data_IF_644766815174
#
_entry.id   IF_644766815174
#
_cell.length_a   1.000
_cell.length_b   1.000
_cell.length_c   1.000
_cell.angle_alpha   90.00
_cell.angle_beta   90.00
_cell.angle_gamma   90.00
#
_symmetry.space_group_name_H-M   'P 1'
#
loop_
_entity.id
_entity.type
_entity.pdbx_description
1 polymer ?
#
# COMPACT_ATOMS: atom_id res chain seq x y z
N UNK A 1 9.58 25.20 -25.04
CA UNK A 1 8.70 24.19 -24.50
C UNK A 1 8.90 24.59 -23.25
N UNK A 2 7.33 24.17 -22.37
CA UNK A 2 7.27 23.66 -20.70
C UNK A 2 8.05 22.35 -20.23
N UNK A 3 8.67 22.37 -19.35
CA UNK A 3 9.38 21.44 -19.08
C UNK A 3 8.99 20.96 -17.74
N UNK A 4 9.28 19.79 -17.36
CA UNK A 4 9.10 19.04 -15.81
C UNK A 4 9.88 18.68 -15.48
N UNK A 5 10.35 18.16 -14.50
CA UNK A 5 11.52 17.03 -14.36
C UNK A 5 10.63 15.96 -13.52
N UNK A 6 10.59 14.62 -13.78
CA UNK A 6 9.47 13.67 -13.53
C UNK A 6 10.11 12.82 -13.03
N UNK A 7 9.75 11.63 -11.83
CA UNK A 7 10.29 10.34 -11.31
C UNK A 7 9.38 9.55 -12.48
N UNK A 8 9.53 8.70 -12.63
CA UNK A 8 8.70 7.55 -13.85
C UNK A 8 9.13 6.41 -13.66
N UNK A 9 8.78 5.41 -14.17
CA UNK A 9 9.12 4.28 -14.29
C UNK A 9 8.82 4.08 -15.79
N UNK A 10 10.59 3.85 -15.97
CA UNK A 10 11.26 3.51 -17.53
C UNK A 10 11.11 1.57 -17.84
N UNK A 11 10.40 1.70 -18.76
CA UNK A 11 10.30 0.43 -19.48
C UNK A 11 11.28 -0.09 -19.80
N UNK A 12 12.42 -1.00 -19.31
CA UNK A 12 13.48 -1.53 -19.95
C UNK A 12 13.67 -2.74 -20.90
N UNK A 13 12.61 -3.28 -20.65
CA UNK A 13 12.36 -4.78 -21.05
C UNK A 13 10.98 -5.82 -20.73
N UNK A 14 10.47 -6.14 -22.10
CA UNK A 14 9.40 -7.14 -21.49
C UNK A 14 9.88 -8.32 -22.59
N UNK A 15 9.23 -9.34 -22.05
CA UNK A 15 9.50 -10.65 -22.69
C UNK A 15 8.32 -11.55 -22.10
N UNK A 16 8.09 -12.69 -22.76
CA UNK A 16 6.74 -13.98 -22.54
C UNK A 16 7.74 -14.88 -22.67
N UNK A 17 7.87 -15.49 -21.55
CA UNK A 17 8.36 -16.68 -20.87
C UNK A 17 7.22 -18.04 -21.21
N UNK A 18 8.04 -19.29 -21.32
CA UNK A 18 6.90 -19.99 -21.18
C UNK A 18 7.62 -21.67 -20.70
N UNK A 19 7.25 -22.08 -19.81
CA UNK A 19 7.49 -23.47 -19.04
C UNK A 19 6.12 -24.41 -18.92
N UNK A 20 6.93 -25.81 -19.21
CA UNK A 20 6.17 -27.16 -19.00
C UNK A 20 6.44 -27.52 -17.66
N UNK A 21 5.58 -27.94 -16.90
CA UNK A 21 5.54 -28.48 -15.58
C UNK A 21 4.97 -29.94 -15.39
N UNK A 22 5.94 -30.82 -16.21
CA UNK A 22 5.48 -31.94 -15.97
C UNK A 22 5.65 -32.98 -14.57
N UNK A 23 4.81 -33.55 -14.09
CA UNK A 23 4.93 -34.53 -12.95
C UNK A 23 3.80 -35.80 -12.93
N UNK A 24 4.31 -36.56 -12.45
CA UNK A 24 3.66 -38.14 -11.75
C UNK A 24 3.43 -37.49 -10.72
N UNK A 25 1.80 -37.75 -10.39
CA UNK A 25 1.14 -38.17 -9.34
C UNK A 25 0.35 -39.08 -9.17
N UNK A 26 0.88 -39.66 -7.73
CA UNK A 26 0.12 -40.71 -7.15
C UNK A 26 -1.26 -40.02 -6.26
N UNK A 27 -2.16 -40.67 -7.22
CA UNK A 27 -3.81 -40.72 -6.36
C UNK A 27 -3.49 -41.61 -5.26
N UNK A 28 -4.31 -41.18 -3.89
CA UNK A 28 -4.60 -41.56 -3.26
C UNK A 28 -5.33 -42.39 -2.86
N UNK A 29 -6.73 -42.86 -4.18
CA UNK A 29 -7.68 -43.43 -4.42
C UNK A 29 -7.33 -44.12 -5.83
N UNK A 30 -7.11 -45.05 -6.30
CA UNK A 30 -7.19 -45.88 -7.87
C UNK A 30 -8.19 -45.12 -8.56
N UNK A 31 -8.21 -44.42 -9.46
CA UNK A 31 -9.26 -43.51 -10.06
C UNK A 31 -9.74 -44.51 -11.49
N UNK A 32 -10.56 -44.50 -11.77
CA UNK A 32 -11.42 -44.76 -13.01
C UNK A 32 -11.11 -43.52 -14.15
N UNK A 33 -11.17 -42.59 -13.78
CA UNK A 33 -11.03 -41.22 -14.76
C UNK A 33 -10.88 -39.77 -13.79
N UNK A 34 -10.33 -38.98 -14.67
CA UNK A 34 -10.14 -37.70 -14.18
C UNK A 34 -10.87 -36.77 -14.62
N UNK A 35 -11.96 -36.00 -13.63
CA UNK A 35 -12.93 -35.16 -14.06
C UNK A 35 -12.45 -33.90 -14.60
N UNK A 36 -11.35 -33.59 -13.89
CA UNK A 36 -10.81 -31.82 -13.98
C UNK A 36 -9.63 -32.18 -13.11
N UNK A 37 -8.57 -30.66 -13.73
CA UNK A 37 -7.58 -30.38 -12.84
C UNK A 37 -7.32 -29.23 -13.13
N UNK A 38 -7.41 -28.59 -11.82
CA UNK A 38 -8.03 -27.08 -11.82
C UNK A 38 -6.54 -26.58 -11.43
N UNK A 39 -5.69 -26.13 -11.88
CA UNK A 39 -4.73 -25.71 -11.42
C UNK A 39 -4.40 -23.72 -11.45
N UNK A 40 -3.49 -23.31 -10.45
CA UNK A 40 -3.46 -22.07 -10.27
C UNK A 40 -1.98 -21.57 -9.42
N UNK A 41 -1.64 -20.60 -10.19
CA UNK A 41 -0.04 -20.24 -9.71
C UNK A 41 -0.07 -19.36 -8.77
N UNK A 42 0.59 -19.51 -7.38
CA UNK A 42 0.82 -18.60 -6.12
C UNK A 42 2.05 -18.46 -6.06
N UNK A 43 2.56 -17.56 -5.06
CA UNK A 43 3.77 -17.53 -4.46
C UNK A 43 4.72 -17.08 -5.63
N UNK A 44 4.09 -16.67 -6.57
CA UNK A 44 5.08 -15.98 -7.53
C UNK A 44 6.39 -14.90 -6.76
N UNK A 45 7.73 -14.94 -7.19
CA UNK A 45 8.75 -14.49 -6.98
C UNK A 45 9.48 -14.19 -8.21
N UNK A 46 10.14 -13.01 -8.47
CA UNK A 46 10.74 -12.87 -9.41
C UNK A 46 12.37 -12.20 -8.76
N UNK A 47 13.47 -12.57 -9.72
CA UNK A 47 14.94 -12.04 -9.35
C UNK A 47 15.31 -12.04 -10.14
N UNK A 48 15.48 -10.52 -10.68
CA UNK A 48 16.43 -9.80 -12.43
C UNK A 48 17.85 -9.96 -11.67
N UNK A 49 17.84 -10.52 -13.04
CA UNK A 49 19.51 -10.70 -12.91
C UNK A 49 20.18 -9.87 -14.63
N UNK A 50 21.39 -9.84 -14.89
CA UNK A 50 21.99 -9.85 -16.51
C UNK A 50 21.38 -10.26 -17.25
N UNK A 51 20.41 -9.24 -18.01
CA UNK A 51 19.76 -9.28 -18.68
C UNK A 51 18.50 -10.86 -19.37
N UNK A 52 18.49 -11.52 -17.80
CA UNK A 52 18.04 -12.30 -17.63
C UNK A 52 16.87 -12.11 -16.41
N UNK A 53 15.61 -12.38 -16.35
CA UNK A 53 14.85 -12.72 -15.31
C UNK A 53 14.48 -13.90 -14.81
N UNK A 54 14.68 -14.54 -13.55
CA UNK A 54 14.19 -15.67 -12.81
C UNK A 54 13.07 -15.70 -12.23
N UNK A 55 12.29 -16.56 -12.69
CA UNK A 55 10.39 -16.38 -12.05
C UNK A 55 10.28 -17.60 -11.09
N UNK A 56 10.23 -17.73 -10.19
CA UNK A 56 9.90 -18.76 -9.41
C UNK A 56 8.70 -18.71 -8.77
N UNK A 57 8.03 -20.02 -8.64
CA UNK A 57 6.48 -20.06 -7.53
C UNK A 57 6.26 -21.42 -7.31
N UNK A 58 5.08 -21.66 -6.86
CA UNK A 58 4.35 -22.59 -7.21
C UNK A 58 3.01 -22.61 -7.84
N UNK A 59 3.07 -24.13 -8.34
CA UNK A 59 1.63 -24.54 -8.86
C UNK A 59 0.96 -24.99 -8.14
N UNK A 60 -0.12 -24.33 -7.34
CA UNK A 60 -1.17 -25.12 -6.67
C UNK A 60 -2.19 -25.54 -7.39
N UNK A 61 -2.39 -27.31 -7.54
CA UNK A 61 -3.57 -28.12 -8.45
C UNK A 61 -4.85 -28.86 -7.51
N UNK A 62 -5.77 -28.77 -7.94
CA UNK A 62 -6.44 -29.48 -7.16
C UNK A 62 -7.09 -30.49 -8.19
N UNK A 63 -6.77 -31.89 -7.74
CA UNK A 63 -7.30 -32.95 -9.15
C UNK A 63 -8.73 -33.61 -8.80
N UNK A 64 -9.51 -33.80 -9.32
CA UNK A 64 -11.14 -34.28 -9.32
C UNK A 64 -11.02 -35.30 -9.92
N UNK A 65 -11.27 -36.78 -9.69
CA UNK A 65 -11.39 -38.01 -9.60
C UNK A 65 -12.34 -39.01 -9.40
N UNK A 66 -12.66 -39.44 -9.54
CA UNK A 66 -13.89 -40.93 -9.85
C UNK A 66 -13.51 -42.20 -9.90
N UNK A 67 -14.08 -42.65 -8.65
CA UNK A 67 -13.11 -43.76 -8.09
C UNK A 67 -13.91 -44.94 -8.54
N UNK A 68 -13.12 -46.63 -8.48
CA UNK A 68 -14.22 -47.40 -8.80
C UNK A 68 -15.99 -47.76 -8.47
N UNK A 69 -15.65 -47.25 -7.17
CA UNK A 69 -17.31 -47.71 -6.81
C UNK A 69 -18.04 -46.00 -7.39
N UNK A 70 -17.75 -45.33 -8.28
CA UNK A 70 -18.46 -44.63 -8.78
C UNK A 70 -18.43 -43.26 -7.40
N UNK A 71 -17.62 -42.90 -6.92
CA UNK A 71 -17.50 -41.71 -5.79
C UNK A 71 -16.22 -40.72 -6.00
N UNK A 72 -16.99 -39.75 -5.97
CA UNK A 72 -15.59 -38.66 -6.47
C UNK A 72 -14.94 -38.14 -5.37
N UNK A 73 -13.63 -37.91 -5.69
CA UNK A 73 -12.40 -37.71 -4.79
C UNK A 73 -11.51 -36.39 -5.61
N UNK A 74 -10.74 -35.71 -4.45
CA UNK A 74 -10.14 -34.41 -4.48
C UNK A 74 -8.77 -34.85 -3.97
N UNK A 75 -7.98 -34.01 -4.54
CA UNK A 75 -6.76 -34.09 -4.16
C UNK A 75 -5.72 -32.76 -4.37
N UNK A 76 -5.51 -32.19 -3.41
CA UNK A 76 -4.75 -30.67 -3.61
C UNK A 76 -3.14 -31.41 -3.57
N UNK A 77 -2.43 -31.14 -4.43
CA UNK A 77 -0.83 -30.63 -4.98
C UNK A 77 -0.27 -29.86 -4.59
N UNK A 78 0.90 -29.21 -4.52
CA UNK A 78 1.72 -27.97 -4.78
C UNK A 78 2.99 -28.61 -5.59
N UNK A 79 3.60 -28.12 -6.74
CA UNK A 79 4.80 -28.42 -7.73
C UNK A 79 5.42 -26.50 -7.50
N UNK A 80 6.59 -26.63 -7.06
CA UNK A 80 7.24 -25.73 -7.70
C UNK A 80 8.03 -25.77 -9.05
N UNK A 81 7.77 -24.09 -9.58
CA UNK A 81 8.35 -24.32 -10.99
C UNK A 81 9.68 -23.07 -10.99
N UNK A 82 10.65 -23.27 -12.07
CA UNK A 82 11.14 -22.25 -12.44
C UNK A 82 11.51 -21.59 -13.82
N UNK A 83 11.04 -20.52 -13.89
CA UNK A 83 11.36 -20.28 -15.50
C UNK A 83 12.02 -19.06 -15.66
N UNK A 84 12.69 -18.71 -16.59
CA UNK A 84 13.78 -17.94 -17.21
C UNK A 84 13.56 -17.30 -18.09
N UNK A 85 12.43 -15.63 -18.50
CA UNK A 85 12.75 -15.03 -18.93
C UNK A 85 13.92 -13.92 -19.80
N UNK A 86 14.15 -14.04 -20.97
CA UNK A 86 15.06 -12.87 -21.49
C UNK A 86 14.91 -11.30 -22.12
N UNK A 87 15.63 -10.98 -20.62
CA UNK A 87 15.11 -9.34 -21.27
C UNK A 87 16.34 -8.83 -21.27
N UNK A 88 16.72 -8.26 -22.10
CA UNK A 88 17.77 -7.55 -22.46
C UNK A 88 17.66 -6.35 -21.83
N UNK A 89 19.31 -5.76 -21.20
CA UNK A 89 19.22 -4.27 -20.31
C UNK A 89 19.05 -4.79 -18.79
N UNK A 90 18.20 -5.76 -18.22
CA UNK A 90 17.86 -5.96 -17.24
C UNK A 90 19.53 -6.44 -16.14
N UNK A 91 18.79 -5.57 -14.82
CA UNK A 91 20.29 -5.27 -14.03
C UNK A 91 19.24 -6.01 -12.64
N UNK A 92 20.63 -6.66 -11.77
CA UNK A 92 20.12 -6.90 -10.11
C UNK A 92 19.66 -5.28 -9.60
N UNK A 93 18.37 -5.43 -8.64
CA UNK A 93 17.65 -4.79 -8.39
C UNK A 93 16.79 -3.24 -9.24
N UNK A 94 16.79 -3.59 -10.47
CA UNK A 94 15.23 -3.20 -10.97
C UNK A 94 14.12 -4.01 -10.42
N UNK A 95 13.18 -3.01 -10.63
CA UNK A 95 11.75 -3.65 -10.60
C UNK A 95 11.09 -4.58 -11.47
N UNK A 96 10.88 -5.59 -10.98
CA UNK A 96 10.47 -6.37 -12.22
C UNK A 96 8.70 -6.57 -11.52
N UNK A 97 7.71 -6.84 -12.70
CA UNK A 97 6.25 -7.51 -12.23
C UNK A 97 6.22 -8.88 -13.68
N UNK A 98 5.62 -9.93 -12.91
CA UNK A 98 5.08 -11.05 -13.61
C UNK A 98 3.84 -11.21 -13.16
N UNK A 99 3.30 -11.80 -14.36
CA UNK A 99 1.85 -12.16 -14.78
C UNK A 99 1.50 -13.26 -15.22
N UNK A 100 1.75 -14.80 -14.23
CA UNK A 100 1.66 -16.06 -14.78
C UNK A 100 0.01 -15.79 -15.55
N UNK A 101 0.16 -17.14 -16.37
CA UNK A 101 -1.09 -17.49 -16.45
C UNK A 101 -1.27 -18.56 -17.35
N UNK A 102 -1.84 -19.61 -16.69
CA UNK A 102 -1.99 -21.42 -17.05
C UNK A 102 -2.53 -21.21 -18.01
N UNK A 103 -1.76 -21.74 -19.71
CA UNK A 103 -2.06 -22.07 -20.57
C UNK A 103 -2.91 -23.40 -21.04
N UNK A 104 -2.32 -24.24 -20.38
CA UNK A 104 -3.25 -25.43 -20.47
C UNK A 104 -2.94 -26.19 -19.71
N UNK A 105 -3.72 -27.53 -19.09
CA UNK A 105 -3.57 -28.25 -17.94
C UNK A 105 -3.81 -29.82 -18.55
N UNK A 106 -2.70 -30.82 -19.13
CA UNK A 106 -2.74 -31.47 -19.93
C UNK A 106 -2.55 -33.12 -19.17
N UNK A 107 -3.63 -33.62 -19.14
CA UNK A 107 -3.53 -34.78 -17.96
C UNK A 107 -3.71 -36.50 -18.73
N UNK A 108 -2.90 -37.50 -18.12
CA UNK A 108 -3.62 -38.71 -18.36
C UNK A 108 -3.37 -40.00 -17.45
N UNK A 109 -4.10 -40.75 -17.03
CA UNK A 109 -3.96 -41.90 -16.33
C UNK A 109 -3.08 -43.11 -16.98
N UNK A 110 -2.11 -43.55 -16.58
CA UNK A 110 -1.35 -44.47 -16.68
C UNK A 110 -1.59 -45.73 -16.37
N UNK A 111 -1.61 -47.01 -17.14
CA UNK A 111 -2.24 -48.63 -16.66
C UNK A 111 -3.66 -48.40 -17.64
N UNK A 112 -4.11 -49.81 -16.95
CA UNK A 112 -5.44 -49.88 -17.26
C UNK A 112 -6.39 -49.49 -15.74
N UNK A 113 -7.45 -48.54 -16.03
CA UNK A 113 -8.21 -47.85 -14.61
C UNK A 113 -9.33 -49.25 -14.48
N UNK A 114 -9.20 -49.36 -12.92
CA UNK A 114 -8.73 -48.16 -12.34
C UNK A 114 -7.79 -48.33 -11.78
N UNK A 115 -6.74 -47.19 -11.97
CA UNK A 115 -5.25 -46.83 -11.47
C UNK A 115 -4.71 -45.79 -10.72
N UNK A 116 -3.98 -45.53 -9.79
CA UNK A 116 -3.27 -44.73 -8.83
C UNK A 116 -2.42 -43.43 -9.57
N UNK A 117 -1.91 -44.06 -10.76
CA UNK A 117 -0.85 -43.12 -11.70
C UNK A 117 -1.16 -42.34 -12.49
N UNK A 118 -1.32 -40.90 -12.23
CA UNK A 118 -1.45 -39.94 -13.18
C UNK A 118 -0.37 -39.17 -13.34
N UNK A 119 -0.47 -39.09 -14.43
CA UNK A 119 0.80 -38.42 -15.44
C UNK A 119 0.40 -36.61 -16.54
N UNK A 120 0.39 -35.24 -15.84
CA UNK A 120 0.52 -34.60 -15.72
C UNK A 120 1.40 -33.81 -16.82
N UNK A 121 1.04 -32.85 -17.46
CA UNK A 121 1.97 -31.63 -18.04
C UNK A 121 0.69 -30.32 -17.75
N UNK A 122 1.34 -29.15 -17.21
CA UNK A 122 0.58 -28.02 -17.21
C UNK A 122 1.42 -26.57 -17.90
N UNK A 123 1.37 -26.02 -18.74
CA UNK A 123 1.76 -25.25 -19.75
C UNK A 123 1.82 -23.92 -18.88
N UNK A 124 2.73 -22.97 -18.45
CA UNK A 124 2.25 -21.89 -17.78
C UNK A 124 3.05 -20.64 -18.84
N UNK A 125 2.71 -19.79 -19.21
CA UNK A 125 3.05 -18.41 -19.28
C UNK A 125 3.30 -17.72 -18.73
N UNK A 126 4.64 -16.85 -18.88
CA UNK A 126 4.33 -15.79 -17.51
C UNK A 126 5.20 -14.56 -18.73
N UNK A 127 4.21 -13.58 -18.59
CA UNK A 127 4.78 -11.97 -19.17
C UNK A 127 5.67 -11.27 -18.29
N UNK A 128 6.97 -10.90 -18.40
CA UNK A 128 7.51 -10.41 -17.40
C UNK A 128 8.08 -8.97 -17.83
N UNK A 129 7.73 -8.28 -17.35
CA UNK A 129 7.88 -6.57 -17.39
C UNK A 129 9.15 -6.49 -16.47
N UNK A 130 10.46 -5.99 -16.80
CA UNK A 130 11.37 -5.07 -15.82
C UNK A 130 11.30 -3.38 -16.29
N UNK A 131 11.55 -2.74 -15.35
CA UNK A 131 11.05 -1.05 -14.87
C UNK A 131 12.15 -0.78 -14.19
N UNK A 132 12.78 0.23 -14.27
CA UNK A 132 13.65 1.14 -13.86
C UNK A 132 13.23 2.67 -13.25
N UNK A 133 12.86 2.39 -11.91
CA UNK A 133 12.72 4.51 -11.36
C UNK A 133 13.80 5.40 -12.07
N UNK A 134 13.73 6.25 -13.18
CA UNK A 134 14.55 7.31 -13.41
C UNK A 134 13.82 8.87 -13.34
N UNK A 135 14.54 9.59 -13.10
CA UNK A 135 14.23 10.92 -13.75
C UNK A 135 15.01 11.57 -14.89
N UNK A 136 13.17 11.88 -15.53
CA UNK A 136 13.28 12.30 -17.12
C UNK A 136 12.83 13.79 -17.14
N UNK A 137 13.35 14.91 -17.70
CA UNK A 137 13.10 16.08 -17.98
C UNK A 137 12.37 15.98 -19.10
N UNK A 138 11.11 16.02 -18.74
CA UNK A 138 10.58 15.70 -20.27
C UNK A 138 9.41 17.07 -20.69
N UNK A 139 9.07 17.08 -21.77
CA UNK A 139 8.75 18.32 -22.30
C UNK A 139 7.38 18.11 -22.38
N UNK A 140 6.69 19.24 -22.21
CA UNK A 140 5.26 19.11 -21.40
C UNK A 140 3.98 19.45 -22.95
N UNK A 141 3.06 18.11 -23.05
CA UNK A 141 2.39 18.85 -24.39
C UNK A 141 1.25 19.83 -24.24
N UNK A 142 0.96 19.89 -25.38
CA UNK A 142 -0.62 21.69 -25.16
C UNK A 142 -1.40 20.66 -25.91
N UNK A 143 -1.67 19.53 -26.42
CA UNK A 143 -2.77 18.80 -26.78
C UNK A 143 -2.74 16.84 -26.11
N UNK A 144 -3.67 16.91 -25.93
CA UNK A 144 -3.68 15.27 -26.00
C UNK A 144 -3.94 14.81 -24.78
N UNK A 145 -4.33 13.44 -23.95
CA UNK A 145 -4.40 12.72 -22.58
C UNK A 145 -4.16 13.07 -21.57
N UNK A 146 -4.63 13.71 -20.97
CA UNK A 146 -3.91 13.71 -19.08
C UNK A 146 -2.91 12.50 -18.68
N UNK A 147 -1.74 12.39 -17.76
CA UNK A 147 -0.96 11.86 -17.57
C UNK A 147 -0.55 11.96 -16.10
N UNK A 148 -0.68 11.23 -15.08
CA UNK A 148 -0.42 11.37 -13.62
C UNK A 148 0.40 10.80 -13.46
N UNK A 149 1.71 11.91 -13.57
CA UNK A 149 3.17 11.61 -13.52
C UNK A 149 3.87 12.33 -11.79
N UNK A 150 4.92 11.93 -11.63
CA UNK A 150 5.18 12.19 -10.05
C UNK A 150 6.23 13.26 -10.11
N UNK A 151 5.88 14.63 -9.95
CA UNK A 151 6.55 15.80 -10.76
C UNK A 151 7.58 15.78 -9.49
N UNK A 152 9.06 16.08 -9.37
CA UNK A 152 10.29 16.38 -8.82
C UNK A 152 9.85 17.62 -8.35
N UNK A 153 9.73 18.04 -7.23
CA UNK A 153 9.73 19.25 -6.65
C UNK A 153 11.29 20.26 -6.33
N UNK A 154 11.43 19.09 -4.84
CA UNK A 154 13.07 19.52 -4.47
C UNK A 154 14.16 17.97 -3.86
N UNK A 155 14.90 18.20 -3.72
CA UNK A 155 15.73 17.52 -3.29
C UNK A 155 16.93 18.01 -2.45
N UNK A 156 16.90 17.62 -1.60
CA UNK A 156 17.81 18.05 -0.62
C UNK A 156 18.70 17.11 0.49
N UNK A 157 19.56 17.10 0.83
CA UNK A 157 20.65 16.33 1.67
C UNK A 157 21.13 17.47 2.73
N UNK A 158 20.80 16.26 3.91
CA UNK A 158 21.15 17.21 5.42
C UNK A 158 21.96 16.44 6.52
N UNK A 159 22.78 16.70 6.97
CA UNK A 159 22.94 15.78 8.41
C UNK A 159 22.46 15.60 9.46
N UNK A 160 21.63 15.05 10.46
CA UNK A 160 21.32 15.48 11.65
C UNK A 160 22.29 14.34 13.06
N UNK A 161 22.25 14.78 14.24
CA UNK A 161 23.34 14.44 15.10
C UNK A 161 22.39 13.92 16.21
N UNK A 162 22.48 12.45 16.54
CA UNK A 162 21.63 12.21 17.43
C UNK A 162 22.63 11.66 19.02
N UNK A 163 22.47 12.36 19.70
CA UNK A 163 22.92 12.15 21.16
C UNK A 163 22.27 11.22 22.21
N UNK A 164 22.98 10.21 22.83
CA UNK A 164 22.42 9.40 23.68
C UNK A 164 22.96 8.96 25.03
N UNK A 165 22.88 9.15 25.64
CA UNK A 165 23.16 8.25 27.19
C UNK A 165 22.61 6.71 26.77
N UNK A 166 23.56 6.08 27.06
CA UNK A 166 23.09 4.34 28.10
C UNK A 166 23.50 4.13 29.10
N UNK A 167 22.55 3.61 29.91
CA UNK A 167 23.35 3.34 31.15
C UNK A 167 23.71 1.76 30.92
N UNK A 168 24.35 1.49 31.57
CA UNK A 168 25.40 0.02 31.31
C UNK A 168 25.04 -0.70 32.68
N UNK A 169 23.99 -2.08 32.21
CA UNK A 169 24.07 -2.54 33.96
C UNK A 169 25.07 -3.14 34.25
N UNK A 170 26.27 -3.71 33.99
CA UNK A 170 27.58 -3.89 34.05
C UNK A 170 28.53 -3.31 34.07
N UNK A 171 29.38 -2.86 34.95
CA UNK A 171 30.81 -2.27 34.96
C UNK A 171 31.42 -2.75 33.93
N UNK A 172 31.32 -2.13 33.01
CA UNK A 172 32.38 -2.06 31.41
C UNK A 172 33.50 -1.88 31.66
N UNK A 173 34.86 -2.86 31.31
CA UNK A 173 36.16 -3.07 31.24
C UNK A 173 36.35 -1.88 29.49
N UNK A 174 35.33 -2.29 28.68
CA UNK A 174 35.70 -1.83 26.97
C UNK A 174 34.92 -2.19 26.65
N UNK A 175 34.35 -1.04 25.88
CA UNK A 175 33.23 -0.67 24.48
C UNK A 175 34.58 -1.44 23.12
N UNK A 176 33.29 -2.75 22.52
CA UNK A 176 34.11 -2.83 21.10
C UNK A 176 33.92 -2.04 20.37
N UNK A 177 32.29 -1.99 19.98
CA UNK A 177 31.58 -1.18 19.24
C UNK A 177 30.41 -0.91 19.31
N UNK A 178 29.91 0.63 18.94
CA UNK A 178 28.46 0.29 18.64
C UNK A 178 28.22 0.77 17.52
N UNK A 179 27.09 0.20 16.95
CA UNK A 179 26.40 -0.06 15.58
C UNK A 179 25.29 0.56 15.92
N UNK A 180 24.72 1.38 15.30
CA UNK A 180 22.94 2.32 14.93
C UNK A 180 23.12 1.97 13.66
N UNK A 181 21.39 1.55 13.63
CA UNK A 181 20.94 1.37 12.55
C UNK A 181 19.74 2.19 12.67
N UNK A 182 18.94 3.08 11.76
CA UNK A 182 17.60 3.17 11.57
C UNK A 182 16.51 2.36 11.71
N UNK A 183 16.06 1.63 12.38
CA UNK A 183 14.69 0.69 12.23
C UNK A 183 13.33 1.17 11.46
N UNK A 184 12.75 2.13 12.27
CA UNK A 184 11.20 3.29 11.87
C UNK A 184 11.48 4.20 11.57
N UNK A 185 11.04 5.17 10.49
CA UNK A 185 10.69 6.25 10.53
C UNK A 185 9.29 6.62 9.82
N UNK A 186 8.84 8.18 10.32
CA UNK A 186 7.84 8.45 9.30
C UNK A 186 8.23 10.08 8.77
N UNK A 187 8.00 10.26 7.78
CA UNK A 187 8.51 11.66 7.16
C UNK A 187 7.00 12.56 6.72
N UNK A 188 6.73 13.43 7.55
CA UNK A 188 5.68 14.40 7.55
C UNK A 188 6.03 15.70 6.46
N UNK A 189 5.63 15.91 5.13
CA UNK A 189 6.08 17.10 4.67
C UNK A 189 4.92 18.75 5.28
N UNK A 190 5.87 19.28 5.33
CA UNK A 190 5.56 20.66 5.91
C UNK A 190 5.71 22.21 4.94
N UNK A 191 5.47 23.10 5.14
CA UNK A 191 5.62 24.41 3.97
C UNK A 191 7.38 24.37 4.12
N UNK A 192 7.53 24.24 3.19
CA UNK A 192 9.16 24.88 2.53
C UNK A 192 10.23 23.90 3.76
N UNK A 193 9.73 22.23 4.67
CA UNK A 193 10.48 21.08 5.23
C UNK A 193 9.98 20.47 5.17
N UNK A 194 10.80 19.48 5.96
CA UNK A 194 10.35 17.59 6.13
C UNK A 194 10.68 17.91 7.23
N UNK A 195 9.93 17.09 8.33
CA UNK A 195 10.02 16.25 9.23
C UNK A 195 10.30 15.15 9.13
N UNK A 196 11.39 14.58 9.63
CA UNK A 196 11.55 13.05 9.98
C UNK A 196 11.55 12.42 11.25
N UNK A 197 10.73 11.47 11.27
CA UNK A 197 10.56 11.16 12.82
C UNK A 197 10.45 9.85 12.92
N UNK A 198 12.13 9.03 13.88
CA UNK A 198 12.58 7.99 13.72
C UNK A 198 13.17 7.22 15.24
N UNK A 199 13.57 6.29 14.88
CA UNK A 199 13.65 5.60 15.58
C UNK A 199 15.48 4.91 15.11
N UNK A 200 16.60 5.25 16.38
CA UNK A 200 18.10 4.62 16.22
C UNK A 200 17.91 3.85 16.93
N UNK A 201 17.83 2.74 16.46
CA UNK A 201 18.47 1.18 17.61
C UNK A 201 20.02 1.20 17.62
N UNK A 202 20.00 1.27 18.62
CA UNK A 202 22.06 1.39 18.89
C UNK A 202 22.22 0.41 20.02
N UNK A 203 23.12 -1.14 19.33
CA UNK A 203 23.63 -1.84 19.81
C UNK A 203 25.17 -1.87 20.35
N UNK A 204 24.98 -2.04 21.40
CA UNK A 204 26.45 -2.00 21.88
C UNK A 204 27.30 -2.76 22.66
N UNK A 205 28.54 -3.72 21.93
CA UNK A 205 28.83 -4.64 22.19
C UNK A 205 29.82 -3.89 23.66
N UNK A 206 29.83 -4.37 24.28
CA UNK A 206 31.06 -4.23 25.92
C UNK A 206 31.78 -5.71 26.15
N UNK A 207 32.68 -5.41 27.11
CA UNK A 207 33.34 -6.54 27.70
C UNK A 207 33.22 -6.07 29.13
N UNK A 208 32.59 -7.00 30.24
CA UNK A 208 32.96 -7.10 31.26
C UNK A 208 33.78 -7.08 32.15
N UNK A 209 34.16 -6.22 33.32
CA UNK A 209 35.31 -6.27 33.57
C UNK A 209 35.64 -7.29 35.06
N UNK A 210 34.21 -8.24 35.24
CA UNK A 210 33.85 -8.97 35.87
C UNK A 210 34.50 -10.74 35.84
N UNK A 211 34.01 -10.67 34.20
CA UNK A 211 33.96 -12.65 33.80
C UNK A 211 34.36 -12.41 32.37
N UNK A 212 35.17 -11.35 32.15
CA UNK A 212 35.22 -11.33 30.67
C UNK A 212 34.33 -11.18 29.29
N UNK A 213 33.42 -11.36 29.29
CA UNK A 213 31.99 -11.96 28.45
C UNK A 213 31.45 -10.55 27.58
N UNK A 214 31.41 -10.98 26.00
CA UNK A 214 31.02 -10.02 25.39
C UNK A 214 29.49 -9.72 26.18
N UNK A 215 28.63 -8.56 26.39
CA UNK A 215 27.45 -8.44 26.36
C UNK A 215 26.68 -7.06 25.42
N UNK A 216 25.67 -7.33 24.82
CA UNK A 216 25.19 -6.77 23.80
C UNK A 216 23.72 -6.21 24.72
N UNK A 217 24.06 -4.94 24.66
CA UNK A 217 22.85 -4.37 25.09
C UNK A 217 21.94 -3.15 24.14
N UNK A 218 21.01 -3.39 23.77
CA UNK A 218 20.25 -2.80 23.05
C UNK A 218 19.26 -1.38 23.33
N UNK A 219 19.56 -0.38 22.70
CA UNK A 219 18.52 0.91 23.18
C UNK A 219 17.90 1.44 21.93
N UNK A 220 16.88 2.23 21.63
CA UNK A 220 15.86 2.74 21.28
C UNK A 220 15.45 4.05 21.37
N UNK A 221 16.83 4.48 20.79
CA UNK A 221 16.85 6.18 20.49
C UNK A 221 15.96 6.98 19.45
N UNK A 222 14.90 7.03 19.76
CA UNK A 222 14.02 8.54 19.18
C UNK A 222 14.47 10.00 18.37
N UNK A 223 14.76 9.92 17.58
CA UNK A 223 15.06 11.67 16.61
C UNK A 223 14.07 12.10 16.26
N UNK A 224 14.17 13.61 16.15
CA UNK A 224 13.66 13.90 14.86
C UNK A 224 14.78 15.12 14.33
N UNK A 225 14.58 15.03 13.19
CA UNK A 225 15.26 15.51 12.00
C UNK A 225 14.39 16.50 11.21
N UNK A 226 14.80 18.08 10.95
CA UNK A 226 14.08 18.32 10.23
C UNK A 226 15.31 18.76 8.92
N UNK A 227 14.57 18.77 7.49
CA UNK A 227 15.25 18.67 6.44
C UNK A 227 14.39 19.78 5.56
N UNK A 228 15.54 21.05 5.29
CA UNK A 228 15.29 22.31 4.34
C UNK A 228 14.49 21.82 3.01
N UNK A 229 13.73 21.75 2.99
CA UNK A 229 12.77 21.49 1.66
C UNK A 229 11.92 22.58 0.96
N UNK A 230 12.78 23.60 0.00
CA UNK A 230 12.28 24.52 -0.65
C UNK A 230 11.06 24.06 -1.29
N UNK A 231 9.73 24.83 -1.72
CA UNK A 231 9.09 24.59 -2.27
C UNK A 231 8.04 23.68 -1.70
N UNK A 232 7.94 22.73 -0.70
CA UNK A 232 7.57 21.25 -0.17
C UNK A 232 6.49 22.03 0.47
N UNK A 233 5.19 21.18 0.00
CA UNK A 233 3.63 21.92 0.60
C UNK A 233 3.07 20.64 1.72
N UNK A 234 2.42 20.77 2.39
CA UNK A 234 1.80 19.43 3.01
C UNK A 234 0.70 18.79 2.10
N UNK A 235 1.08 16.89 2.29
CA UNK A 235 0.08 16.58 1.72
C UNK A 235 1.08 15.97 0.52
N UNK A 236 2.46 16.54 0.08
CA UNK A 236 3.43 15.54 -0.73
C UNK A 236 3.86 14.71 0.02
N UNK A 237 4.42 14.09 -1.16
CA UNK A 237 5.18 12.60 -1.21
C UNK A 237 6.15 12.60 -0.91
N UNK A 238 6.90 12.02 0.55
CA UNK A 238 8.45 12.49 0.75
C UNK A 238 9.21 10.96 0.61
N UNK A 239 10.08 10.81 -0.29
CA UNK A 239 10.53 9.39 -0.44
C UNK A 239 12.30 10.05 0.22
N UNK A 240 12.74 9.47 1.50
CA UNK A 240 13.90 9.71 2.54
C UNK A 240 14.67 8.24 2.32
N UNK A 241 16.06 8.82 2.46
CA UNK A 241 16.81 7.77 2.67
C UNK A 241 17.96 8.16 3.26
N UNK A 242 17.97 7.59 4.61
CA UNK A 242 18.50 7.77 6.02
C UNK A 242 20.00 6.71 6.25
N UNK A 243 20.78 6.65 6.12
CA UNK A 243 21.81 6.20 6.43
C UNK A 243 22.63 6.57 7.85
N UNK A 244 23.67 5.90 8.71
CA UNK A 244 24.38 6.09 10.08
C UNK A 244 25.65 6.52 9.28
N UNK A 245 26.02 7.98 9.13
CA UNK A 245 27.45 8.02 8.63
C UNK A 245 28.58 7.61 9.40
N UNK A 246 28.59 8.02 10.39
CA UNK A 246 29.43 8.01 11.62
C UNK A 246 28.79 7.54 13.24
N UNK A 247 28.85 6.66 14.00
CA UNK A 247 29.23 6.85 15.30
C UNK A 247 29.98 7.07 16.02
N UNK A 248 30.48 7.58 17.74
CA UNK A 248 31.34 7.75 17.87
C UNK A 248 30.78 7.90 19.30
N UNK A 249 31.84 7.40 20.21
CA UNK A 249 31.31 6.94 21.64
C UNK A 249 32.05 7.21 23.00
N UNK A 250 31.83 7.90 24.25
CA UNK A 250 32.93 8.06 25.14
C UNK A 250 31.92 7.33 26.43
N UNK A 251 32.59 6.60 27.08
CA UNK A 251 32.62 5.85 27.96
C UNK A 251 33.06 7.05 29.59
N UNK A 252 32.06 7.14 30.30
CA UNK A 252 32.15 7.91 31.74
C UNK A 252 31.23 6.75 32.90
N UNK A 253 32.47 6.41 33.47
CA UNK A 253 31.78 5.45 34.15
C UNK A 253 31.16 4.54 33.66
N UNK A 254 29.51 3.89 34.40
CA UNK A 254 29.06 3.22 33.58
C UNK A 254 28.05 3.47 32.72
N UNK A 255 28.17 5.10 32.44
CA UNK A 255 27.44 6.03 31.23
C UNK A 255 28.47 5.92 29.73
N UNK A 256 27.08 5.33 29.00
CA UNK A 256 27.88 5.70 27.46
C UNK A 256 27.05 6.87 26.72
N UNK A 257 27.90 8.06 26.73
CA UNK A 257 27.69 9.14 25.78
C UNK A 257 28.12 8.39 24.06
N UNK A 258 26.81 8.06 23.63
CA UNK A 258 27.16 7.81 21.90
C UNK A 258 26.67 9.11 21.37
N UNK A 259 27.33 9.35 19.71
CA UNK A 259 26.62 10.51 19.61
C UNK A 259 27.06 9.90 17.85
N UNK A 260 25.54 9.29 17.09
CA UNK A 260 25.38 9.33 15.88
C UNK A 260 25.23 10.46 14.81
N UNK A 261 25.64 10.24 13.44
CA UNK A 261 25.65 11.06 12.37
C UNK A 261 24.80 10.71 11.87
N UNK A 262 23.72 10.99 11.33
CA UNK A 262 22.46 10.53 9.77
C UNK A 262 22.94 11.55 8.90
N UNK A 263 23.21 10.72 7.83
CA UNK A 263 23.12 11.10 6.58
C UNK A 263 21.80 10.99 5.97
N UNK A 264 21.13 12.06 5.74
CA UNK A 264 19.81 12.33 5.00
C UNK A 264 19.55 13.09 4.08
N UNK A 265 18.93 12.08 2.87
CA UNK A 265 18.57 12.46 1.55
C UNK A 265 16.87 12.10 2.06
N UNK A 266 16.34 13.47 1.34
CA UNK A 266 14.51 13.71 0.87
C UNK A 266 14.92 14.21 -0.77
N UNK A 267 13.88 13.30 -0.91
CA UNK A 267 13.07 13.75 -2.27
C UNK A 267 11.62 13.75 -2.47
N UNK A 268 11.43 15.23 -2.42
CA UNK A 268 9.81 15.85 -2.09
C UNK A 268 9.09 15.40 -4.04
N UNK A 269 7.98 14.95 -3.98
CA UNK A 269 7.24 14.48 -5.20
C UNK A 269 6.16 15.19 -5.19
N UNK A 270 5.40 15.72 -5.99
CA UNK A 270 3.74 15.44 -6.02
C UNK A 270 3.56 14.51 -7.17
N UNK A 271 2.37 14.67 -6.89
CA UNK A 271 1.74 13.64 -8.08
C UNK A 271 0.35 15.36 -9.05
N UNK A 272 1.25 15.18 -10.06
CA UNK A 272 0.35 16.37 -11.12
C UNK A 272 0.06 15.49 -12.52
N UNK A 273 -1.31 15.94 -12.95
CA UNK A 273 -1.79 15.51 -14.30
C UNK A 273 -1.47 16.79 -14.95
N UNK A 274 -0.21 16.02 -15.70
CA UNK A 274 -0.27 16.64 -17.35
C UNK A 274 -0.38 16.23 -18.61
N UNK A 275 -0.11 16.84 -19.65
CA UNK A 275 -0.20 16.92 -21.07
C UNK A 275 1.53 16.52 -21.28
N UNK A 276 2.13 14.87 -21.70
CA UNK A 276 2.77 15.03 -21.92
C UNK A 276 3.34 14.79 -23.91
N UNK A 277 4.41 15.42 -24.08
CA UNK A 277 5.03 15.44 -25.36
C UNK A 277 5.48 13.67 -25.83
N UNK A 278 4.61 13.25 -26.80
CA UNK A 278 5.04 11.66 -27.32
C UNK A 278 5.91 11.59 -28.20
N UNK A 279 6.96 11.26 -28.48
CA UNK A 279 8.34 10.49 -29.45
C UNK A 279 8.71 9.30 -29.73
N UNK A 280 8.09 8.48 -30.67
CA UNK A 280 8.87 7.46 -30.82
C UNK A 280 9.94 7.04 -30.54
N UNK A 281 11.26 7.74 -30.52
CA UNK A 281 12.03 7.51 -30.29
C UNK A 281 13.05 7.90 -28.64
N UNK A 282 11.84 8.57 -28.27
CA UNK A 282 12.17 8.66 -26.61
C UNK A 282 11.45 7.51 -25.78
N UNK A 283 12.14 7.37 -24.65
CA UNK A 283 12.43 6.23 -23.53
C UNK A 283 11.01 5.86 -23.60
N UNK A 284 10.88 4.93 -23.24
CA UNK A 284 9.24 4.11 -22.94
C UNK A 284 9.12 4.61 -21.37
N UNK A 285 7.90 5.35 -21.41
CA UNK A 285 7.51 5.05 -19.50
C UNK A 285 6.21 4.46 -19.50
N UNK A 286 5.98 3.80 -18.19
CA UNK A 286 5.31 3.44 -17.81
C UNK A 286 4.14 4.47 -16.23
N UNK A 287 2.94 4.81 -17.25
CA UNK A 287 2.57 6.13 -16.69
C UNK A 287 0.86 5.91 -16.44
N UNK A 288 0.32 6.29 -15.52
CA UNK A 288 -1.34 6.67 -15.40
C UNK A 288 -2.05 7.29 -16.22
N UNK A 289 -2.73 7.16 -17.44
CA UNK A 289 -3.47 8.36 -18.23
C UNK A 289 -4.79 8.27 -17.22
N UNK A 290 -5.12 9.62 -17.32
CA UNK A 290 -6.47 9.58 -16.39
C UNK A 290 -7.42 9.25 -18.14
N UNK A 291 -8.31 8.34 -17.69
CA UNK A 291 -9.63 7.99 -18.41
C UNK A 291 -10.85 9.16 -18.31
N UNK A 292 -10.82 9.18 -16.73
CA UNK A 292 -11.86 10.44 -16.66
C UNK A 292 -12.10 10.39 -15.15
N UNK A 293 -12.55 11.58 -14.74
CA UNK A 293 -12.77 11.85 -13.40
C UNK A 293 -14.42 12.62 -12.81
N UNK A 294 -14.34 12.66 -11.73
CA UNK A 294 -16.06 13.55 -11.47
C UNK A 294 -16.13 13.70 -10.33
N UNK A 295 -16.84 14.54 -9.61
CA UNK A 295 -17.67 14.55 -8.49
C UNK A 295 -19.26 14.39 -8.31
N UNK A 296 -19.37 13.64 -7.05
CA UNK A 296 -20.86 13.25 -6.47
C UNK A 296 -21.05 13.56 -5.45
N UNK A 297 -22.19 14.50 -4.96
CA UNK A 297 -22.47 14.61 -3.77
C UNK A 297 -23.86 13.47 -3.15
N UNK A 298 -23.75 13.16 -1.80
CA UNK A 298 -24.54 11.91 -1.29
C UNK A 298 -25.12 12.80 -0.31
N UNK A 299 -25.92 12.77 -0.03
CA UNK A 299 -27.26 12.78 1.64
C UNK A 299 -27.25 11.28 1.98
N UNK A 300 -26.16 11.41 3.32
CA UNK A 300 -26.90 10.08 4.19
C UNK A 300 -27.56 10.60 5.30
N UNK A 301 -28.94 10.05 5.65
CA UNK A 301 -29.82 10.60 6.56
C UNK A 301 -29.49 8.86 7.47
N UNK A 302 -30.04 9.16 8.60
CA UNK A 302 -30.14 8.03 9.70
C UNK A 302 -30.61 8.61 11.19
N UNK A 303 -30.95 7.96 11.91
CA UNK A 303 -31.76 8.06 13.27
C UNK A 303 -30.87 7.03 14.01
N UNK A 304 -30.07 7.85 15.09
CA UNK A 304 -29.45 7.24 15.96
C UNK A 304 -30.06 7.34 17.69
N UNK A 305 -30.21 6.34 17.95
CA UNK A 305 -30.42 5.84 19.77
C UNK A 305 -29.75 6.24 20.41
N UNK A 306 -30.00 7.12 21.35
CA UNK A 306 -29.00 7.34 22.18
C UNK A 306 -28.89 6.87 23.24
N UNK A 307 -28.12 6.27 23.98
CA UNK A 307 -27.98 4.67 25.03
C UNK A 307 -28.79 5.47 26.76
N UNK A 308 -28.34 7.26 26.72
CA UNK A 308 -28.31 8.22 27.20
C UNK A 308 -29.64 9.49 26.79
N UNK A 309 -30.48 9.52 27.07
CA UNK A 309 -30.97 11.02 26.90
C UNK A 309 -29.96 11.70 27.00
N UNK A 310 -30.49 12.75 25.57
CA UNK A 310 -29.48 14.10 25.85
C UNK A 310 -30.54 15.37 26.10
N UNK A 311 -29.96 16.29 26.37
CA UNK A 311 -30.59 17.46 26.21
C UNK A 311 -29.85 18.60 25.40
N UNK A 312 -28.97 18.08 24.82
CA UNK A 312 -28.33 19.10 23.84
C UNK A 312 -26.87 18.53 22.96
N UNK A 313 -26.86 18.49 21.93
CA UNK A 313 -25.45 18.34 20.98
C UNK A 313 -24.77 19.18 21.07
N UNK A 314 -23.63 18.83 21.72
CA UNK A 314 -22.66 19.86 21.52
C UNK A 314 -21.62 19.42 20.04
N UNK A 315 -21.51 18.58 19.25
CA UNK A 315 -20.56 18.09 18.47
C UNK A 315 -21.00 16.84 17.61
N UNK A 316 -20.87 16.66 16.58
CA UNK A 316 -21.14 15.57 15.73
C UNK A 316 -19.47 15.35 14.43
N UNK A 317 -18.74 14.50 15.32
CA UNK A 317 -17.56 14.31 14.48
C UNK A 317 -17.26 13.17 13.49
N UNK A 318 -17.33 13.00 12.38
CA UNK A 318 -17.93 12.00 11.08
C UNK A 318 -16.90 12.05 10.47
N UNK A 319 -16.37 10.98 9.95
CA UNK A 319 -15.29 10.33 8.82
C UNK A 319 -15.60 9.10 8.52
N UNK A 320 -14.95 8.88 7.01
CA UNK A 320 -15.48 8.39 6.20
C UNK A 320 -14.58 6.94 6.32
N UNK A 321 -15.05 5.32 6.78
CA UNK A 321 -14.30 4.40 6.76
C UNK A 321 -14.84 3.38 5.87
N UNK A 322 -13.65 2.06 5.78
CA UNK A 322 -14.25 1.17 5.09
C UNK A 322 -14.54 1.32 3.93
N UNK A 323 -13.80 2.01 3.02
CA UNK A 323 -13.72 2.17 1.74
C UNK A 323 -14.17 1.41 0.34
N UNK A 324 -14.71 1.01 -0.13
CA UNK A 324 -14.47 -0.14 -1.45
C UNK A 324 -15.16 0.24 -2.80
N UNK A 325 -14.89 0.10 -3.82
CA UNK A 325 -15.35 0.37 -5.25
C UNK A 325 -15.10 -0.44 -5.71
N UNK A 326 -16.48 -0.70 -7.01
CA UNK A 326 -16.24 -1.30 -8.27
C UNK A 326 -15.99 -0.55 -9.71
N UNK A 327 -15.73 -0.68 -10.94
CA UNK A 327 -15.44 -0.20 -11.78
C UNK A 327 -16.66 -0.74 -12.95
N UNK A 328 -17.90 -0.07 -13.30
CA UNK A 328 -18.59 -0.52 -14.33
C UNK A 328 -18.05 0.39 -15.40
N UNK A 329 -19.05 -0.24 -16.55
CA UNK A 329 -18.37 0.55 -18.03
C UNK A 329 -19.63 2.04 -17.52
N UNK A 330 -18.24 3.23 -17.78
CA UNK A 330 -18.83 4.89 -17.59
C UNK A 330 -18.88 4.73 -16.16
N UNK A 331 -19.22 3.99 -15.42
CA UNK A 331 -19.28 4.33 -13.80
C UNK A 331 -18.80 3.60 -12.48
N UNK A 332 -18.68 4.46 -11.42
CA UNK A 332 -18.00 3.63 -10.57
C UNK A 332 -19.03 3.50 -9.49
N UNK A 333 -19.18 2.46 -8.83
CA UNK A 333 -19.76 2.22 -7.69
C UNK A 333 -18.90 2.28 -6.81
N UNK A 334 -19.09 2.90 -5.42
CA UNK A 334 -18.02 3.44 -4.08
C UNK A 334 -19.19 2.88 -2.78
N UNK A 335 -18.74 2.46 -2.13
CA UNK A 335 -19.47 1.58 -0.80
C UNK A 335 -18.27 2.35 0.26
N UNK A 336 -19.06 2.31 1.40
CA UNK A 336 -18.68 3.05 2.80
C UNK A 336 -19.56 3.05 3.79
N UNK A 337 -18.48 3.60 4.89
CA UNK A 337 -18.94 3.61 6.24
C UNK A 337 -18.89 5.09 6.57
N UNK A 338 -20.06 5.80 6.87
CA UNK A 338 -19.64 7.28 8.20
C UNK A 338 -19.51 6.30 9.09
N UNK A 339 -18.25 6.54 9.92
CA UNK A 339 -18.17 6.67 11.35
C UNK A 339 -18.41 7.54 12.02
N UNK A 340 -19.12 7.86 12.95
CA UNK A 340 -19.33 9.38 13.82
C UNK A 340 -19.04 8.89 15.36
N UNK A 341 -18.74 10.28 15.71
CA UNK A 341 -18.63 10.08 17.09
C UNK A 341 -19.52 11.35 17.79
N UNK A 342 -20.60 11.17 18.86
CA UNK A 342 -21.67 11.83 18.94
C UNK A 342 -21.17 12.54 20.28
N UNK A 343 -21.08 13.62 20.66
CA UNK A 343 -20.92 14.83 21.96
C UNK A 343 -21.61 15.35 22.13
N UNK A 344 -22.70 14.56 23.02
CA UNK A 344 -23.60 15.82 23.92
C UNK A 344 -23.75 15.63 25.25
N UNK A 345 -24.44 16.74 26.00
CA UNK A 345 -24.57 17.31 27.25
C UNK A 345 -26.17 15.81 27.58
N UNK A 346 -25.96 14.94 28.72
CA UNK A 346 -26.78 14.49 29.24
C UNK A 346 -27.71 15.06 30.70
N UNK A 347 -29.12 14.13 31.11
CA UNK A 347 -29.81 14.85 31.44
C UNK A 347 -29.04 15.83 33.51
N UNK A 348 -27.61 14.97 33.52
CA UNK A 348 -27.18 15.49 34.72
C UNK A 348 -26.13 16.10 34.51
N UNK A 349 -26.22 17.20 33.25
CA UNK A 349 -25.04 17.89 32.79
C UNK A 349 -23.49 17.41 32.59
N UNK A 350 -23.51 16.12 32.39
CA UNK A 350 -22.39 15.84 32.20
C UNK A 350 -22.24 15.47 30.52
N UNK A 351 -21.07 15.80 29.81
CA UNK A 351 -20.93 15.40 28.45
C UNK A 351 -20.36 14.33 28.43
N UNK A 352 -21.38 13.46 27.39
CA UNK A 352 -20.99 12.24 27.44
C UNK A 352 -20.62 11.80 25.31
N UNK A 353 -20.00 11.00 25.37
CA UNK A 353 -19.73 10.20 23.94
C UNK A 353 -20.73 9.37 23.08
N UNK A 354 -21.03 9.15 22.06
CA UNK A 354 -21.65 7.57 21.79
C UNK A 354 -21.09 7.80 20.14
N UNK A 355 -20.32 6.10 19.75
CA UNK A 355 -20.37 6.00 18.33
C UNK A 355 -21.28 5.48 17.56
N UNK A 356 -21.06 5.50 16.37
CA UNK A 356 -22.76 4.97 15.54
C UNK A 356 -21.84 4.99 13.95
N UNK A 357 -22.13 3.93 13.40
CA UNK A 357 -21.53 3.71 12.14
C UNK A 357 -23.08 3.91 11.14
N UNK A 358 -22.66 4.37 9.70
CA UNK A 358 -23.96 4.44 8.90
C UNK A 358 -23.20 3.74 7.41
N UNK A 359 -23.57 2.82 6.66
CA UNK A 359 -23.54 2.36 5.15
C UNK A 359 -23.75 3.42 4.57
N UNK A 360 -23.08 3.85 3.47
CA UNK A 360 -23.52 4.24 2.19
C UNK A 360 -22.81 3.93 0.67
N UNK A 361 -23.73 3.98 -0.10
CA UNK A 361 -23.54 3.08 -1.37
C UNK A 361 -23.78 4.64 -2.54
N UNK A 362 -23.33 4.91 -3.50
CA UNK A 362 -23.11 5.64 -4.51
C UNK A 362 -22.34 5.56 -5.68
N UNK A 363 -22.99 5.57 -6.52
CA UNK A 363 -22.74 5.78 -8.08
C UNK A 363 -22.44 6.71 -8.84
N UNK A 364 -21.12 6.97 -9.19
CA UNK A 364 -20.60 8.18 -9.74
C UNK A 364 -20.28 7.92 -11.14
N UNK A 365 -20.64 8.72 -12.19
CA UNK A 365 -20.74 8.87 -13.46
C UNK A 365 -19.00 9.24 -14.07
N UNK A 366 -18.25 7.96 -14.35
CA UNK A 366 -17.18 8.58 -14.48
C UNK A 366 -16.98 8.27 -16.25
N UNK A 367 -17.15 9.07 -17.26
CA UNK A 367 -16.73 8.85 -18.91
C UNK A 367 -15.66 8.38 -18.75
N UNK A 368 -15.83 7.09 -20.31
CA UNK A 368 -14.07 6.58 -19.80
C UNK A 368 -13.63 5.27 -19.02
N UNK A 369 -14.47 5.32 -18.03
CA UNK A 369 -14.20 3.90 -16.91
C UNK A 369 -14.46 2.82 -17.73
N UNK A 370 -13.51 1.68 -17.60
CA UNK A 370 -13.93 0.38 -17.93
C UNK A 370 -13.82 -0.24 -16.98
N UNK A 371 -14.28 -1.73 -16.85
CA UNK A 371 -13.77 -2.95 -15.92
C UNK A 371 -12.26 -2.99 -16.05
N UNK A 372 -12.09 -3.58 -14.53
CA UNK A 372 -10.12 -3.63 -14.24
C UNK A 372 -9.31 -1.99 -14.48
N UNK A 373 -9.74 -1.04 -14.58
CA UNK A 373 -8.69 0.18 -14.28
C UNK A 373 -8.76 0.46 -12.93
N UNK A 374 -7.47 1.39 -12.81
CA UNK A 374 -7.93 1.76 -11.24
C UNK A 374 -8.22 2.82 -10.57
N UNK A 375 -8.79 2.99 -10.13
CA UNK A 375 -9.53 3.72 -9.37
C UNK A 375 -8.91 4.44 -8.08
N UNK A 376 -9.42 6.22 -7.58
CA UNK A 376 -8.72 6.94 -6.57
C UNK A 376 -10.07 7.21 -6.42
N UNK A 377 -10.84 6.85 -5.13
CA UNK A 377 -12.02 7.58 -4.98
C UNK A 377 -11.15 8.33 -3.00
N UNK A 378 -11.32 9.93 -3.04
CA UNK A 378 -11.15 10.88 -2.16
C UNK A 378 -12.95 11.22 -1.70
N UNK A 379 -13.19 10.65 -0.43
CA UNK A 379 -14.40 11.29 0.12
C UNK A 379 -13.83 12.26 0.80
N UNK A 380 -14.51 13.34 1.47
CA UNK A 380 -14.97 14.75 2.08
C UNK A 380 -16.22 14.79 2.71
N UNK A 381 -16.23 14.59 3.89
CA UNK A 381 -16.97 14.98 4.57
C UNK A 381 -17.54 16.68 4.42
N UNK A 382 -18.52 17.46 3.71
CA UNK A 382 -18.52 18.53 3.66
C UNK A 382 -19.60 19.38 4.92
N UNK A 383 -20.42 18.78 5.22
CA UNK A 383 -21.33 18.94 6.70
C UNK A 383 -21.97 17.87 6.89
N UNK A 384 -22.39 18.20 8.23
CA UNK A 384 -23.38 17.16 9.15
C UNK A 384 -24.20 17.93 9.99
N UNK A 385 -25.32 17.83 9.30
CA UNK A 385 -26.60 18.81 10.12
C UNK A 385 -27.19 17.40 10.82
N UNK A 386 -28.00 17.66 11.75
CA UNK A 386 -29.01 17.23 13.11
C UNK A 386 -30.04 17.99 13.44
N UNK A 387 -31.19 16.92 14.00
CA UNK A 387 -31.81 17.22 14.67
C UNK A 387 -32.36 16.67 15.79
N UNK A 388 -33.27 17.05 16.79
CA UNK A 388 -33.10 16.07 18.14
C UNK A 388 -34.76 16.05 18.30
N UNK A 389 -34.82 14.79 18.48
CA UNK A 389 -36.02 14.18 18.77
C UNK A 389 -36.76 13.38 19.79
N UNK A 390 -37.61 13.41 21.05
CA UNK A 390 -37.16 13.40 21.84
C UNK A 390 -37.41 12.06 21.95
N UNK A 391 -38.65 11.02 21.38
CA UNK A 391 -38.27 9.35 21.62
C UNK A 391 -39.04 9.36 19.93
N UNK A 392 -38.69 7.98 19.80
CA UNK A 392 -39.57 7.25 18.66
C UNK A 392 -39.77 5.74 18.80
N UNK A 393 -40.41 5.63 18.26
CA UNK A 393 -41.10 3.40 18.78
C UNK A 393 -40.17 2.76 19.12
N UNK A 394 -39.34 2.80 18.27
CA UNK A 394 -38.00 1.86 18.17
C UNK A 394 -37.24 2.64 19.15
N UNK A 395 -36.83 3.86 19.81
CA UNK A 395 -35.80 4.39 20.97
C UNK A 395 -36.86 4.86 21.74
N UNK A 396 -37.51 4.55 23.14
CA UNK A 396 -38.30 5.45 23.52
C UNK A 396 -37.80 6.06 24.76
N UNK A 397 -37.98 7.04 25.17
CA UNK A 397 -37.13 7.55 26.56
C UNK A 397 -37.88 6.68 27.76
N UNK A 398 -36.88 6.39 28.59
CA UNK A 398 -36.69 5.84 29.87
C UNK A 398 -38.01 5.99 30.76
N UNK A 399 -38.29 5.44 31.78
CA UNK A 399 -40.12 5.66 32.37
C UNK A 399 -39.25 6.61 33.36
N UNK A 400 -38.12 6.96 33.89
CA UNK A 400 -37.60 7.60 35.05
C UNK A 400 -37.44 9.05 34.68
N UNK A 401 -37.21 9.10 33.01
CA UNK A 401 -37.01 10.80 32.46
C UNK A 401 -38.19 11.41 32.12
N UNK A 402 -39.40 10.94 32.87
CA UNK A 402 -40.28 12.12 32.68
C UNK A 402 -40.78 13.16 33.93
N UNK A 403 -39.99 13.20 34.30
CA UNK A 403 -39.14 14.71 35.67
C UNK A 403 -38.59 15.70 35.10
N UNK A 404 -38.02 16.22 36.22
CA UNK A 404 -38.18 17.90 36.29
C UNK A 404 -36.61 18.37 35.34
N UNK A 405 -36.05 17.35 34.70
CA UNK A 405 -34.79 17.54 33.80
C UNK A 405 -34.81 18.57 33.08
N UNK A 406 -36.12 18.65 32.60
CA UNK A 406 -36.30 19.52 31.74
C UNK A 406 -36.67 19.23 30.06
N UNK A 407 -36.49 19.37 28.65
CA UNK A 407 -36.64 18.72 27.50
C UNK A 407 -35.39 17.97 27.34
N UNK A 408 -35.53 16.61 27.21
CA UNK A 408 -34.83 15.28 26.96
C UNK A 408 -34.91 14.66 26.05
N UNK A 409 -33.91 14.55 24.98
CA UNK A 409 -34.12 13.75 23.75
C UNK A 409 -33.41 12.18 23.82
N UNK A 410 -33.86 11.65 23.10
CA UNK A 410 -33.68 9.92 23.36
C UNK A 410 -32.76 10.04 21.79
N UNK A 411 -33.43 10.66 20.49
CA UNK A 411 -33.00 10.13 19.00
C UNK A 411 -32.24 11.26 18.50
N UNK A 412 -31.05 11.49 17.69
CA UNK A 412 -30.93 12.49 16.84
C UNK A 412 -31.00 11.52 15.22
N UNK A 413 -32.13 12.51 14.97
CA UNK A 413 -31.96 12.68 13.01
C UNK A 413 -30.59 13.18 12.44
N UNK A 414 -30.27 12.18 11.69
CA UNK A 414 -28.82 13.24 11.23
C UNK A 414 -28.53 13.32 9.52
N UNK A 415 -28.15 14.19 9.10
CA UNK A 415 -28.08 14.33 7.37
C UNK A 415 -26.45 14.34 7.61
N UNK A 416 -25.87 13.86 7.03
CA UNK A 416 -24.65 13.94 6.22
C UNK A 416 -24.25 13.99 5.06
N UNK A 417 -23.33 15.21 4.40
CA UNK A 417 -23.04 15.15 3.22
C UNK A 417 -21.75 15.18 2.68
N UNK A 418 -21.72 13.66 1.81
CA UNK A 418 -20.20 13.43 1.81
C UNK A 418 -20.18 13.75 0.06
N UNK A 419 -19.08 14.09 -0.34
CA UNK A 419 -18.27 14.44 -1.73
C UNK A 419 -17.52 13.63 -1.74
N UNK A 420 -17.95 12.95 -2.91
CA UNK A 420 -16.74 11.74 -3.53
C UNK A 420 -16.24 12.49 -4.82
N UNK A 421 -15.20 12.95 -4.76
CA UNK A 421 -14.15 12.69 -6.01
C UNK A 421 -13.22 11.14 -6.36
N UNK A 422 -14.04 11.02 -7.47
CA UNK A 422 -13.58 9.64 -8.43
C UNK A 422 -12.60 10.06 -9.44
N UNK A 423 -11.69 9.02 -9.49
CA UNK A 423 -10.56 9.38 -10.68
C UNK A 423 -10.16 8.14 -10.86
N UNK A 424 -10.37 7.61 -12.60
CA UNK A 424 -9.77 6.29 -12.88
C UNK A 424 -9.03 6.93 -13.64
N UNK A 425 -7.77 5.86 -13.78
CA UNK A 425 -6.98 5.77 -14.71
C UNK A 425 -6.48 4.48 -15.26
N UNK A 426 -6.08 4.64 -16.23
CA UNK A 426 -5.30 3.18 -17.02
C UNK A 426 -3.58 3.10 -16.92
N UNK A 427 -3.12 2.51 -16.49
CA UNK A 427 -1.78 2.28 -16.93
C UNK A 427 -1.66 1.76 -18.31
N UNK A 428 -0.62 2.67 -18.97
CA UNK A 428 -0.04 2.81 -20.16
C UNK A 428 1.31 2.83 -20.52
N UNK A 429 1.95 2.47 -21.68
CA UNK A 429 2.89 3.04 -21.91
C UNK A 429 3.00 3.92 -23.06
N UNK A 430 4.16 4.73 -22.77
CA UNK A 430 4.24 6.24 -23.93
C UNK A 430 5.72 6.42 -23.99
N UNK A 431 6.28 6.61 -25.14
CA UNK A 431 7.56 6.72 -25.44
C UNK A 431 7.50 8.43 -25.38
N UNK A 432 7.98 8.86 -24.30
CA UNK A 432 8.45 10.94 -24.03
C UNK A 432 9.42 11.40 -24.70
N UNK A 433 9.34 12.34 -25.13
CA UNK A 433 10.12 13.18 -25.34
C UNK A 433 10.90 14.13 -24.48
N UNK A 434 11.91 13.45 -24.45
CA UNK A 434 12.96 14.35 -23.38
C UNK A 434 13.59 15.43 -24.15
N UNK A 435 14.11 16.15 -22.71
CA UNK A 435 14.84 17.66 -23.43
C UNK A 435 15.82 17.17 -23.79
N UNK A 436 16.85 17.24 -24.72
CA UNK A 436 18.19 17.11 -25.19
C UNK A 436 18.74 18.33 -24.73
N UNK A 437 19.12 18.57 -23.58
CA UNK A 437 20.13 19.42 -23.02
C UNK A 437 21.51 18.61 -23.10
N UNK A 438 23.00 19.21 -23.67
CA UNK A 438 23.43 18.48 -23.60
C UNK A 438 24.45 17.16 -22.50
N UNK A 439 24.77 16.44 -23.01
CA UNK A 439 25.00 15.15 -21.87
C UNK A 439 25.84 15.95 -20.90
N UNK A 440 25.64 15.98 -19.58
CA UNK A 440 26.44 16.41 -18.44
C UNK A 440 27.38 15.11 -18.24
N UNK A 441 28.46 15.28 -18.78
CA UNK A 441 29.95 14.55 -18.41
C UNK A 441 30.28 14.83 -17.37
#
# INVERSE_FOLDING_TARGET
MAQMLIKADVVVGEDVAETAVDKTVYLEYPARVVTDVQARVTEVECEVQEDQVVVSGTVHKQIFYVGPEDRVYHQGEDVAFCAVATVPGAQPGMDCQVHPTVQAVEYRLVGCPPTTELKQRIILAFFVKVTRPQQLDVVLGTTGPLYKVQRVVCEESSGAVVESVVELSNPVEKVRTVRCVVSDYTTTCAEDQVIIEGVLHAQVFCISAFDQTEYLKSTDVPFTAVVPAKGAHPGQNVDADISVARVSWTLEGDELHQRAVLSIFVKVTETAQTMLCTDPCGPLIKVGRVAGENTKQVIVEDQVCLDVPAKKVQDILAFVTTLSHEVLDGKVVVQGTIHKQIFFVGPNDIVRHQSADIPFSAVVEVSGAEPNMAVQVHPTIEHVGWTLIKETPECPLPPYYDGPYGDVYRVIEQRVIVELFVKVTETVQINVRLNDGPPQG
#
